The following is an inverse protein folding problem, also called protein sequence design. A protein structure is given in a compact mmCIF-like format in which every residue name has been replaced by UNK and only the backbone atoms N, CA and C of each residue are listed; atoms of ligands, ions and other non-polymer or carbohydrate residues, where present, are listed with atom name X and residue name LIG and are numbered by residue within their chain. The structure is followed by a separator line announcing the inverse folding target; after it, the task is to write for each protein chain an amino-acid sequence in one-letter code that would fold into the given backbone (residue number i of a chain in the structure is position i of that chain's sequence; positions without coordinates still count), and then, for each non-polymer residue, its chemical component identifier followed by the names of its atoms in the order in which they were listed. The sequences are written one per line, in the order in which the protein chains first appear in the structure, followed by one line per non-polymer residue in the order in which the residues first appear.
data_IF_464598935638
#
_entry.id   IF_464598935638
#
_cell.length_a   1.000
_cell.length_b   1.000
_cell.length_c   1.000
_cell.angle_alpha   90.00
_cell.angle_beta   90.00
_cell.angle_gamma   90.00
#
_symmetry.space_group_name_H-M   'P 1'
#
loop_
_entity.id
_entity.type
_entity.pdbx_description
1 polymer ?
#
# COMPACT_ATOMS: atom_id res chain seq x y z
N UNK A 1 16.55 20.58 19.06
CA UNK A 1 14.85 19.77 19.02
C UNK A 1 15.55 18.35 19.00
N UNK A 2 14.90 17.84 19.64
CA UNK A 2 15.34 16.42 20.57
C UNK A 2 15.00 15.28 19.09
N UNK A 3 15.34 13.78 19.20
CA UNK A 3 15.51 12.65 18.40
C UNK A 3 13.73 12.14 18.18
N UNK A 4 13.42 12.57 18.75
CA UNK A 4 11.84 12.31 19.25
C UNK A 4 11.09 13.51 18.43
N UNK A 5 11.29 15.01 18.42
CA UNK A 5 10.32 15.64 17.74
C UNK A 5 10.09 15.65 17.04
N UNK A 6 10.00 14.48 15.79
CA UNK A 6 9.77 14.17 14.59
C UNK A 6 8.46 13.53 15.06
N UNK A 7 7.81 13.00 15.75
CA UNK A 7 6.56 12.35 16.50
C UNK A 7 6.01 13.89 16.50
N UNK A 8 6.32 14.56 16.92
CA UNK A 8 5.24 15.61 17.28
C UNK A 8 5.26 17.08 16.52
N UNK A 9 6.49 16.69 15.64
CA UNK A 9 6.25 18.28 14.90
C UNK A 9 5.17 18.70 13.84
N UNK A 10 3.98 17.25 13.93
CA UNK A 10 3.16 18.14 13.15
C UNK A 10 1.98 16.85 13.08
N UNK A 11 0.15 17.31 12.79
CA UNK A 11 -0.86 17.42 13.30
C UNK A 11 -0.56 15.89 12.41
N UNK A 12 0.24 15.04 12.33
CA UNK A 12 0.41 13.54 11.74
C UNK A 12 -0.03 12.42 12.57
N UNK A 13 0.43 12.84 13.56
CA UNK A 13 -0.19 11.57 14.30
C UNK A 13 -1.60 11.30 15.11
N UNK A 14 -2.45 12.60 15.52
CA UNK A 14 -3.77 12.87 15.32
C UNK A 14 -4.45 12.62 14.33
N UNK A 15 -4.60 13.12 13.10
CA UNK A 15 -4.74 12.60 12.07
C UNK A 15 -4.46 10.96 11.91
N UNK A 16 -3.23 10.66 12.09
CA UNK A 16 -3.27 8.64 11.47
C UNK A 16 -3.98 7.95 12.72
N UNK A 17 -4.13 8.82 14.19
CA UNK A 17 -5.44 8.13 14.81
C UNK A 17 -6.82 8.82 14.39
N UNK A 18 -7.16 9.16 14.26
CA UNK A 18 -8.23 9.74 13.47
C UNK A 18 -9.01 8.68 12.32
N UNK A 19 -7.75 8.61 11.15
CA UNK A 19 -7.76 8.33 9.95
C UNK A 19 -8.39 6.58 10.47
N UNK A 20 -7.52 5.83 11.36
CA UNK A 20 -7.21 4.55 12.29
C UNK A 20 -8.39 4.33 12.59
N UNK A 21 -9.09 5.05 13.36
CA UNK A 21 -10.27 5.37 14.12
C UNK A 21 -11.53 4.97 13.02
N UNK A 22 -11.63 6.10 11.71
CA UNK A 22 -12.75 6.01 11.13
C UNK A 22 -12.82 4.60 10.07
N UNK A 23 -11.57 3.84 9.90
CA UNK A 23 -11.55 3.13 8.98
C UNK A 23 -11.73 1.39 9.79
N UNK A 24 -11.28 1.81 10.95
CA UNK A 24 -11.94 0.26 11.70
C UNK A 24 -13.28 0.38 12.24
N UNK A 25 -13.32 2.08 12.74
CA UNK A 25 -15.07 1.78 12.70
C UNK A 25 -15.98 1.42 11.79
N UNK A 26 -15.55 2.07 10.69
CA UNK A 26 -16.41 1.63 9.37
C UNK A 26 -16.45 -0.07 9.05
N UNK A 27 -15.48 -0.29 9.57
CA UNK A 27 -15.21 -1.79 8.98
C UNK A 27 -16.21 -2.76 10.68
N UNK A 28 -16.00 -2.55 11.80
CA UNK A 28 -15.85 -2.70 12.41
C UNK A 28 -18.11 -2.86 11.94
N UNK A 29 -19.01 -1.60 11.88
CA UNK A 29 -19.90 -1.37 11.75
C UNK A 29 -20.42 -2.10 10.65
N UNK A 30 -19.79 -1.97 9.36
CA UNK A 30 -20.55 -3.00 8.97
C UNK A 30 -20.25 -4.29 8.76
N UNK A 31 -19.75 -4.58 9.15
CA UNK A 31 -19.71 -6.37 10.16
C UNK A 31 -20.53 -6.99 10.97
N UNK A 32 -20.73 -5.67 11.50
CA UNK A 32 -22.22 -5.71 12.23
C UNK A 32 -23.43 -5.90 11.97
N UNK A 33 -23.82 -4.79 10.92
CA UNK A 33 -24.90 -4.74 9.91
C UNK A 33 -25.38 -5.57 8.92
N UNK A 34 -24.06 -6.15 8.09
CA UNK A 34 -24.40 -6.59 7.04
C UNK A 34 -23.60 -8.05 7.41
N UNK A 35 -23.80 -8.41 8.58
CA UNK A 35 -23.30 -10.25 8.17
C UNK A 35 -23.74 -11.19 7.27
N UNK A 36 -24.70 -11.12 6.72
CA UNK A 36 -25.19 -11.74 5.99
C UNK A 36 -24.71 -11.77 4.32
N UNK A 37 -24.05 -10.75 4.18
CA UNK A 37 -23.02 -10.15 2.66
C UNK A 37 -22.32 -10.85 2.80
N UNK A 38 -21.51 -11.35 1.63
CA UNK A 38 -19.78 -12.05 1.49
C UNK A 38 -19.28 -10.93 1.40
N UNK A 39 -17.90 -11.06 2.02
CA UNK A 39 -16.84 -10.66 2.74
C UNK A 39 -16.36 -9.69 1.30
N UNK A 40 -16.41 -10.10 -0.05
CA UNK A 40 -15.85 -9.92 -1.03
C UNK A 40 -16.54 -8.43 -1.07
N UNK A 41 -18.05 -8.35 -1.17
CA UNK A 41 -19.19 -7.29 -1.51
C UNK A 41 -18.78 -7.01 -0.17
N UNK A 42 -18.88 -6.83 1.17
CA UNK A 42 -18.31 -6.21 2.08
C UNK A 42 -17.05 -5.29 1.78
N UNK A 43 -16.19 -5.73 1.96
CA UNK A 43 -14.89 -4.95 0.85
C UNK A 43 -15.18 -4.00 0.01
N UNK A 44 -16.30 -4.17 -0.95
CA UNK A 44 -16.32 -2.94 -1.24
C UNK A 44 -17.35 -1.63 -0.72
N UNK A 45 -18.41 -2.20 0.59
CA UNK A 45 -18.71 -1.32 0.49
C UNK A 45 -17.76 -0.89 1.60
N UNK A 46 -17.06 -1.19 2.61
CA UNK A 46 -15.85 -0.45 3.35
C UNK A 46 -15.42 0.70 2.18
N UNK A 47 -15.12 0.20 1.32
CA UNK A 47 -14.21 0.85 0.07
C UNK A 47 -15.14 2.09 -0.05
N UNK A 48 -16.64 1.87 -0.54
CA UNK A 48 -16.97 2.95 -0.96
C UNK A 48 -17.75 4.40 -0.23
N UNK A 49 -18.24 3.32 1.35
CA UNK A 49 -18.13 4.60 2.42
C UNK A 49 -17.38 5.45 3.12
N UNK A 50 -15.90 4.48 3.11
CA UNK A 50 -14.77 5.32 3.36
C UNK A 50 -14.55 6.21 2.61
N UNK A 51 -14.61 5.78 0.87
CA UNK A 51 -14.34 6.75 0.18
C UNK A 51 -14.78 8.79 -0.24
N UNK A 52 -16.75 8.21 0.70
CA UNK A 52 -17.58 9.44 0.53
C UNK A 52 -16.88 9.80 2.54
N UNK A 53 -16.64 8.84 2.93
CA UNK A 53 -15.86 9.93 4.37
C UNK A 53 -14.77 10.59 4.20
N UNK A 54 -13.78 10.20 3.63
CA UNK A 54 -12.48 10.51 3.87
C UNK A 54 -12.60 11.66 2.84
N UNK A 55 -13.05 11.79 1.83
CA UNK A 55 -12.86 12.78 0.89
C UNK A 55 -13.42 14.32 1.35
N UNK A 56 -14.64 14.21 2.14
CA UNK A 56 -15.24 15.48 2.56
C UNK A 56 -13.87 16.07 3.87
N UNK A 57 -13.61 14.97 5.00
CA UNK A 57 -12.86 15.13 6.15
C UNK A 57 -11.54 15.68 5.22
N UNK A 58 -10.84 15.38 4.26
CA UNK A 58 -9.51 15.53 3.63
C UNK A 58 -9.85 17.14 3.16
N UNK A 59 -10.73 17.27 2.07
CA UNK A 59 -11.38 18.26 2.06
C UNK A 59 -11.07 19.58 3.04
N UNK A 60 -11.77 19.08 4.15
CA UNK A 60 -12.05 19.97 5.68
C UNK A 60 -10.81 20.52 6.25
N UNK A 61 -9.96 19.58 6.38
CA UNK A 61 -8.30 19.06 7.06
C UNK A 61 -7.79 20.49 6.12
N UNK A 62 -7.97 21.08 4.34
CA UNK A 62 -6.66 21.14 3.83
C UNK A 62 -7.34 22.56 3.98
N UNK A 63 -8.73 22.46 3.75
CA UNK A 63 -9.25 23.86 3.84
C UNK A 63 -8.98 25.14 5.21
N UNK A 64 -8.70 24.07 6.30
CA UNK A 64 -8.49 24.68 7.27
C UNK A 64 -6.51 24.99 7.57
N UNK A 65 -6.29 24.26 6.71
CA UNK A 65 -4.77 24.41 6.69
C UNK A 65 -3.69 23.47 7.67
N UNK A 66 -4.92 22.68 8.36
CA UNK A 66 -4.62 21.51 9.26
C UNK A 66 -3.53 20.54 8.44
N UNK A 67 -3.77 20.43 7.06
CA UNK A 67 -3.19 19.70 6.46
C UNK A 67 -3.02 20.18 4.78
N UNK A 68 -1.05 19.99 3.98
CA UNK A 68 -1.15 20.56 2.90
C UNK A 68 -0.54 19.35 2.03
N UNK A 69 -0.59 19.54 0.85
CA UNK A 69 0.12 19.01 -0.21
C UNK A 69 1.29 19.43 -0.49
N UNK A 70 2.67 18.26 -0.16
CA UNK A 70 4.06 19.21 -0.79
C UNK A 70 3.92 19.57 -1.96
N UNK A 71 4.58 20.72 -2.71
CA UNK A 71 5.15 21.48 -3.61
C UNK A 71 5.08 20.29 -4.74
N UNK A 72 5.58 19.31 -4.32
CA UNK A 72 5.82 18.41 -5.87
C UNK A 72 4.52 17.65 -5.89
N UNK A 73 3.72 17.72 -5.17
CA UNK A 73 2.39 16.75 -5.26
C UNK A 73 1.39 17.91 -6.31
N UNK A 74 1.62 19.62 -5.61
CA UNK A 74 1.16 20.40 -6.52
C UNK A 74 1.57 20.78 -7.58
N UNK A 75 2.54 20.23 -7.82
CA UNK A 75 3.15 20.29 -9.86
C UNK A 75 2.83 19.45 -10.10
N UNK A 76 2.47 18.15 -9.81
CA UNK A 76 2.25 16.78 -10.77
C UNK A 76 0.39 16.36 -10.58
N UNK A 77 -0.07 16.93 -9.78
CA UNK A 77 -1.63 17.20 -9.81
C UNK A 77 -2.20 17.70 -10.74
N UNK A 78 -3.44 16.96 -11.88
CA UNK A 78 -4.16 17.51 -12.71
C UNK A 78 -4.23 19.12 -13.51
N UNK A 79 -4.05 20.05 -11.89
CA UNK A 79 -4.65 21.10 -11.96
C UNK A 79 -6.43 20.94 -11.46
N UNK A 80 -7.03 20.19 -11.52
CA UNK A 80 -8.31 20.30 -11.26
C UNK A 80 -8.87 20.20 -9.75
N UNK A 81 -8.78 21.09 -9.47
CA UNK A 81 -9.30 21.31 -7.77
C UNK A 81 -10.56 20.79 -7.06
N UNK A 82 -11.37 20.25 -6.57
CA UNK A 82 -12.51 20.52 -6.01
C UNK A 82 -11.94 20.66 -4.41
N UNK A 83 -12.42 21.91 -4.12
CA UNK A 83 -11.86 22.73 -2.88
C UNK A 83 -10.74 22.87 -2.19
N UNK A 84 -9.96 23.48 -3.15
CA UNK A 84 -8.20 23.28 -3.07
C UNK A 84 -7.99 21.63 -2.61
N UNK A 85 -8.72 20.56 -2.74
CA UNK A 85 -7.86 19.13 -2.67
C UNK A 85 -7.94 18.42 -4.29
N UNK A 86 -6.83 17.76 -4.88
CA UNK A 86 -6.68 17.39 -6.26
C UNK A 86 -7.71 16.25 -6.44
N UNK A 87 -8.37 16.40 -7.73
CA UNK A 87 -9.55 15.33 -7.87
C UNK A 87 -9.23 13.79 -8.02
N UNK A 88 -7.50 13.65 -7.96
CA UNK A 88 -6.76 12.76 -8.11
C UNK A 88 -7.56 11.91 -6.57
N UNK A 89 -7.51 12.48 -5.31
CA UNK A 89 -8.33 11.42 -4.02
C UNK A 89 -9.23 11.15 -4.18
N UNK A 90 -10.14 10.95 -5.38
CA UNK A 90 -11.19 9.84 -5.41
C UNK A 90 -10.33 8.44 -6.08
N UNK A 91 -9.13 8.68 -6.67
CA UNK A 91 -8.32 7.79 -6.82
C UNK A 91 -7.30 7.00 -5.75
N UNK A 92 -6.83 7.86 -5.21
CA UNK A 92 -5.67 8.09 -4.16
C UNK A 92 -6.77 7.04 -2.63
N UNK A 93 -7.54 7.37 -2.90
CA UNK A 93 -8.24 7.49 -1.38
C UNK A 93 -8.61 5.68 -1.12
N UNK A 94 -9.26 5.02 -2.29
CA UNK A 94 -9.66 3.58 -2.36
C UNK A 94 -8.43 3.24 -2.32
N UNK A 95 -7.53 3.19 -3.37
CA UNK A 95 -6.41 2.38 -3.66
C UNK A 95 -5.55 2.13 -1.61
N UNK A 96 -5.19 3.43 -1.23
CA UNK A 96 -4.60 3.05 -0.24
C UNK A 96 -5.50 2.53 1.33
N UNK A 97 -6.77 3.25 0.96
CA UNK A 97 -8.05 2.32 2.51
C UNK A 97 -8.56 0.91 1.63
N UNK A 98 -7.93 0.57 0.55
CA UNK A 98 -8.28 -1.27 0.19
C UNK A 98 -6.40 -1.76 0.88
N UNK A 99 -5.85 -1.16 0.52
CA UNK A 99 -4.73 -2.19 1.34
C UNK A 99 -4.52 -1.92 2.86
N UNK A 100 -4.55 -1.03 3.50
CA UNK A 100 -4.82 -0.68 5.36
C UNK A 100 -6.38 -1.88 4.95
N UNK A 101 -7.33 -1.75 4.74
CA UNK A 101 -8.73 -2.97 4.97
C UNK A 101 -8.15 -4.13 4.73
N UNK A 102 -7.30 -4.68 3.94
CA UNK A 102 -7.17 -5.33 3.74
C UNK A 102 -5.83 -5.94 4.50
N UNK A 103 -5.04 -5.41 4.65
CA UNK A 103 -3.71 -5.68 6.02
C UNK A 103 -4.95 -6.07 7.14
N UNK A 104 -5.44 -5.03 7.55
CA UNK A 104 -6.27 -5.38 9.01
C UNK A 104 -7.18 -6.56 8.71
N UNK A 105 -7.95 -7.13 7.40
CA UNK A 105 -8.50 -7.97 7.57
C UNK A 105 -7.98 -9.13 7.71
N UNK A 106 -6.89 -8.89 7.08
CA UNK A 106 -5.97 -10.23 6.90
C UNK A 106 -4.95 -11.31 8.41
N UNK A 107 -4.93 -9.55 9.11
CA UNK A 107 -4.69 -10.48 10.26
C UNK A 107 -5.85 -10.32 11.39
N UNK A 108 -7.52 -9.65 11.22
CA UNK A 108 -8.50 -10.00 11.67
C UNK A 108 -8.58 -11.62 11.80
N UNK A 109 -8.55 -12.68 10.37
CA UNK A 109 -8.68 -14.21 10.69
C UNK A 109 -7.84 -14.88 11.14
N UNK A 110 -6.20 -14.38 11.94
CA UNK A 110 -5.55 -14.81 12.01
C UNK A 110 -5.89 -14.67 14.31
N UNK A 111 -6.37 -13.33 14.56
CA UNK A 111 -6.94 -13.12 15.66
C UNK A 111 -7.94 -13.93 15.92
N UNK A 112 -8.89 -13.84 15.26
CA UNK A 112 -10.43 -14.56 15.02
C UNK A 112 -10.41 -15.92 15.23
N UNK A 113 -9.16 -16.85 14.91
CA UNK A 113 -8.58 -18.43 14.50
C UNK A 113 -9.81 -18.89 13.50
N UNK A 114 -10.12 -17.73 12.67
CA UNK A 114 -11.13 -18.03 11.51
C UNK A 114 -10.65 -19.45 10.90
N UNK A 115 -11.14 -20.43 10.34
CA UNK A 115 -10.71 -21.81 9.74
C UNK A 115 -10.86 -21.71 8.15
N UNK A 116 -9.35 -21.29 8.22
CA UNK A 116 -9.21 -21.30 6.32
C UNK A 116 -8.87 -22.51 5.94
N UNK A 117 -9.27 -22.96 5.00
CA UNK A 117 -9.02 -24.23 4.25
C UNK A 117 -8.34 -24.16 3.54
N UNK A 118 -7.05 -24.95 3.39
CA UNK A 118 -5.76 -24.70 2.44
C UNK A 118 -6.08 -25.24 1.35
N UNK A 119 -6.38 -25.19 0.34
CA UNK A 119 -6.58 -25.50 -1.12
C UNK A 119 -5.23 -26.45 -1.82
N UNK A 120 -5.47 -27.78 -1.74
CA UNK A 120 -4.82 -28.66 -2.27
C UNK A 120 -3.75 -27.81 -3.68
N UNK A 121 -5.01 -27.63 -4.49
CA UNK A 121 -4.65 -26.85 -6.22
C UNK A 121 -4.96 -25.61 -6.10
N UNK A 122 -3.75 -24.58 -6.15
CA UNK A 122 -4.34 -23.17 -6.26
C UNK A 122 -3.98 -22.98 -7.53
N UNK A 123 -5.19 -22.04 -8.25
CA UNK A 123 -5.23 -21.81 -9.14
C UNK A 123 -4.05 -20.38 -9.43
N UNK A 124 -2.88 -20.61 -10.03
CA UNK A 124 -1.99 -19.80 -9.82
C UNK A 124 -2.00 -18.75 -10.45
N UNK A 125 -2.77 -18.53 -11.86
CA UNK A 125 -2.72 -17.30 -12.93
C UNK A 125 -3.67 -16.21 -11.69
N UNK A 126 -4.54 -16.96 -11.05
CA UNK A 126 -6.01 -15.77 -10.24
C UNK A 126 -4.87 -15.36 -9.55
N UNK A 127 -3.64 -16.08 -8.50
CA UNK A 127 -2.64 -15.10 -7.37
C UNK A 127 -1.86 -14.20 -8.21
N UNK A 128 -1.24 -14.39 -9.26
CA UNK A 128 -0.61 -13.53 -10.47
C UNK A 128 -1.39 -12.20 -10.51
N UNK A 129 -2.77 -12.64 -11.07
CA UNK A 129 -3.55 -11.60 -11.66
C UNK A 129 -3.92 -10.73 -10.33
N UNK A 130 -4.37 -10.82 -9.19
CA UNK A 130 -4.97 -10.70 -8.05
C UNK A 130 -3.41 -9.54 -7.33
N UNK A 131 -1.79 -10.04 -7.73
CA UNK A 131 -0.75 -9.90 -7.43
C UNK A 131 -0.51 -8.40 -8.40
N UNK A 132 -0.68 -8.91 -10.00
CA UNK A 132 -0.80 -7.92 -11.01
C UNK A 132 -1.52 -6.11 -10.23
N UNK A 133 -2.81 -6.96 -10.26
CA UNK A 133 -3.75 -5.54 -9.80
C UNK A 133 -3.19 -5.10 -8.82
N UNK A 134 -3.28 -5.25 -7.80
CA UNK A 134 -2.34 -4.79 -6.84
C UNK A 134 -1.22 -3.57 -6.96
N UNK A 135 -0.15 -4.33 -7.58
CA UNK A 135 0.76 -4.17 -7.33
C UNK A 135 0.76 -2.82 -8.77
N UNK A 136 0.06 -3.04 -9.87
CA UNK A 136 -0.41 -2.06 -10.49
C UNK A 136 -0.91 -1.03 -10.15
N UNK A 137 -1.88 -1.11 -9.47
CA UNK A 137 -3.00 0.25 -8.93
C UNK A 137 -1.78 1.04 -7.91
N UNK A 138 -0.92 0.19 -6.78
CA UNK A 138 -0.09 0.95 -6.30
C UNK A 138 0.84 1.53 -6.61
N UNK A 139 2.00 0.79 -7.89
CA UNK A 139 2.96 1.84 -8.92
C UNK A 139 2.61 2.87 -9.62
N UNK A 140 1.26 2.57 -10.16
CA UNK A 140 0.41 3.48 -10.68
C UNK A 140 0.43 5.17 -10.30
N UNK A 141 0.14 4.72 -8.45
CA UNK A 141 -0.20 5.60 -7.52
C UNK A 141 1.42 6.55 -7.22
N UNK A 142 1.89 5.39 -6.90
CA UNK A 142 3.42 6.23 -6.32
C UNK A 142 4.35 6.17 -7.11
N UNK A 143 4.62 5.91 -8.28
CA UNK A 143 5.66 6.21 -9.18
C UNK A 143 5.22 7.92 -9.90
N UNK A 144 4.12 8.46 -10.29
CA UNK A 144 3.96 9.70 -10.33
C UNK A 144 4.56 10.59 -9.15
N UNK A 145 4.02 10.22 -8.02
CA UNK A 145 4.51 10.63 -7.13
C UNK A 145 6.21 11.19 -6.56
N UNK A 146 6.61 10.41 -7.09
CA UNK A 146 8.23 10.20 -7.03
C UNK A 146 8.81 11.27 -8.30
N UNK A 147 8.30 11.05 -9.41
CA UNK A 147 8.77 11.04 -10.56
C UNK A 147 8.35 12.63 -10.96
N UNK A 148 7.70 13.07 -9.93
CA UNK A 148 6.94 14.07 -10.53
C UNK A 148 5.97 14.41 -11.86
N UNK A 149 5.13 13.62 -12.26
CA UNK A 149 4.57 13.49 -13.70
C UNK A 149 2.65 14.19 -13.55
N UNK A 150 2.66 15.11 -14.56
CA UNK A 150 1.61 16.02 -14.31
C UNK A 150 0.05 14.98 -14.98
N UNK A 151 -0.87 14.53 -14.12
CA UNK A 151 -1.82 13.70 -14.91
C UNK A 151 -2.89 15.57 -15.94
N UNK A 152 -3.22 14.32 -16.96
CA UNK A 152 -3.47 13.06 -17.05
C UNK A 152 -2.35 12.19 -17.96
N UNK A 153 -1.42 12.62 -17.50
CA UNK A 153 0.25 11.69 -18.37
C UNK A 153 -0.13 10.61 -17.46
N UNK A 154 -0.63 10.43 -16.82
CA UNK A 154 -0.84 8.76 -16.17
C UNK A 154 -1.65 7.94 -16.99
N UNK A 155 -2.35 8.33 -18.14
CA UNK A 155 -3.05 7.42 -18.90
C UNK A 155 -1.82 6.91 -20.00
N UNK A 156 -0.52 7.58 -19.93
CA UNK A 156 0.40 6.98 -20.66
C UNK A 156 1.34 6.18 -20.07
N UNK A 157 0.86 4.46 -20.02
CA UNK A 157 1.81 3.78 -19.78
C UNK A 157 3.12 3.70 -20.65
N UNK A 158 3.67 4.76 -21.15
CA UNK A 158 4.26 5.09 -21.96
C UNK A 158 5.40 5.78 -22.95
N UNK A 159 6.15 5.59 -22.11
CA UNK A 159 7.75 6.17 -21.94
C UNK A 159 9.11 5.20 -21.05
N UNK A 160 9.09 4.56 -21.31
CA UNK A 160 10.27 3.39 -21.70
C UNK A 160 10.83 2.77 -20.51
N UNK A 161 10.17 2.85 -19.34
CA UNK A 161 11.28 2.20 -18.23
C UNK A 161 9.84 1.94 -16.86
N UNK A 162 8.51 2.81 -17.28
CA UNK A 162 7.75 2.46 -16.02
C UNK A 162 6.41 1.12 -15.80
N UNK A 163 6.60 0.02 -17.12
CA UNK A 163 5.91 -1.20 -17.07
C UNK A 163 7.82 -2.57 -16.17
N UNK A 164 8.65 -1.87 -16.32
CA UNK A 164 9.65 -2.53 -16.07
C UNK A 164 10.14 -2.64 -14.25
N UNK A 165 9.56 -1.77 -13.81
CA UNK A 165 9.48 -1.53 -12.40
C UNK A 165 8.61 -2.39 -12.12
N UNK A 166 7.20 -1.96 -11.64
CA UNK A 166 6.66 -3.08 -11.59
C UNK A 166 6.40 -4.42 -12.17
N UNK A 167 6.44 -4.76 -13.08
CA UNK A 167 6.82 -5.95 -13.51
C UNK A 167 7.89 -6.81 -13.04
N UNK A 168 9.03 -6.10 -12.43
CA UNK A 168 10.21 -6.73 -11.72
C UNK A 168 9.27 -7.26 -10.16
N UNK A 169 8.30 -6.24 -9.61
CA UNK A 169 7.74 -6.46 -8.12
C UNK A 169 6.77 -7.38 -8.30
N UNK A 170 5.92 -7.46 -9.21
CA UNK A 170 4.74 -8.42 -9.95
C UNK A 170 5.75 -9.54 -9.66
N UNK A 171 6.85 -10.18 -10.56
CA UNK A 171 8.12 -10.96 -10.10
C UNK A 171 8.55 -11.71 -9.29
N UNK A 172 8.75 -10.57 -8.21
CA UNK A 172 9.33 -10.28 -6.75
C UNK A 172 8.43 -11.10 -5.90
N UNK A 173 7.15 -9.92 -5.20
CA UNK A 173 5.88 -10.49 -4.61
C UNK A 173 5.13 -11.85 -5.23
N UNK A 174 4.99 -11.83 -6.71
CA UNK A 174 4.13 -13.24 -7.22
C UNK A 174 4.64 -14.01 -7.31
N UNK A 175 6.21 -14.22 -7.53
CA UNK A 175 6.92 -15.70 -7.34
C UNK A 175 7.10 -16.13 -5.69
N UNK A 176 7.32 -15.38 -4.81
CA UNK A 176 7.25 -15.11 -3.25
C UNK A 176 6.25 -15.54 -3.07
N UNK A 177 5.04 -15.03 -3.29
CA UNK A 177 3.60 -15.76 -3.06
C UNK A 177 3.57 -17.48 -3.22
N UNK A 178 4.19 -17.46 -4.73
CA UNK A 178 3.25 -18.80 -5.03
C UNK A 178 4.75 -19.93 -3.84
N UNK A 179 5.82 -19.59 -3.71
CA UNK A 179 7.12 -19.94 -3.54
C UNK A 179 6.43 -20.64 -1.67
N UNK A 180 6.09 -19.65 -0.82
CA UNK A 180 5.40 -19.81 0.05
C UNK A 180 4.25 -20.45 0.02
N UNK A 181 3.32 -20.21 -0.63
CA UNK A 181 2.22 -21.12 -0.68
C UNK A 181 2.36 -22.63 -1.27
N UNK A 182 3.39 -22.81 -1.84
CA UNK A 182 3.78 -24.44 -2.01
C UNK A 182 4.86 -24.97 -1.38
N UNK A 183 5.84 -24.19 -0.51
CA UNK A 183 6.94 -25.25 -0.07
C UNK A 183 6.07 -24.82 1.73
N UNK A 184 5.73 -23.92 1.87
CA UNK A 184 5.02 -23.62 3.28
C UNK A 184 3.98 -23.40 4.02
N UNK A 185 3.30 -24.54 3.22
CA UNK A 185 2.05 -24.72 3.67
C UNK A 185 1.43 -24.97 5.06
N UNK A 186 2.46 -25.59 5.36
CA UNK A 186 2.14 -26.40 6.53
C UNK A 186 2.52 -25.49 7.73
N UNK A 187 3.23 -24.54 7.70
CA UNK A 187 3.63 -23.84 8.27
C UNK A 187 1.99 -22.81 8.43
N UNK A 188 2.09 -21.93 10.25
CA UNK A 188 1.02 -21.67 10.51
C UNK A 188 0.69 -19.86 9.72
N UNK A 189 0.32 -18.94 9.48
CA UNK A 189 -0.40 -18.16 8.83
C UNK A 189 0.81 -17.07 8.96
N UNK A 190 1.29 -16.41 10.36
CA UNK A 190 2.04 -15.72 10.38
C UNK A 190 3.40 -15.97 10.23
N UNK A 191 3.39 -17.45 10.24
CA UNK A 191 5.35 -17.60 9.76
C UNK A 191 5.22 -17.65 8.14
N UNK A 192 4.27 -17.94 7.79
CA UNK A 192 4.32 -17.94 6.27
C UNK A 192 4.07 -16.45 5.49
N UNK A 193 3.84 -15.70 6.70
CA UNK A 193 3.71 -14.03 6.62
C UNK A 193 5.05 -13.38 6.44
N UNK A 194 5.62 -14.12 7.71
CA UNK A 194 7.47 -13.27 7.97
C UNK A 194 8.26 -13.74 7.14
N UNK A 195 8.30 -15.17 6.47
CA UNK A 195 8.61 -15.60 6.11
C UNK A 195 8.37 -15.18 4.06
N UNK A 196 7.22 -14.77 3.42
CA UNK A 196 6.95 -13.86 2.47
C UNK A 196 7.80 -12.83 2.37
N UNK A 197 7.79 -11.85 3.52
CA UNK A 197 8.33 -10.56 3.93
C UNK A 197 9.79 -10.80 3.87
N UNK A 198 10.13 -11.48 4.62
CA UNK A 198 11.51 -11.63 4.52
C UNK A 198 12.29 -11.77 3.18
N UNK A 199 12.12 -12.98 2.54
CA UNK A 199 12.04 -13.03 0.88
C UNK A 199 11.76 -11.72 0.37
N UNK A 200 10.89 -11.45 0.23
CA UNK A 200 10.56 -10.06 -0.62
C UNK A 200 11.31 -8.75 -0.26
N UNK A 201 11.39 -8.89 1.09
CA UNK A 201 12.32 -7.55 1.72
C UNK A 201 13.96 -7.30 1.53
N UNK A 202 14.63 -9.75 1.33
CA UNK A 202 15.87 -9.51 0.65
C UNK A 202 16.13 -9.51 -0.92
N UNK A 203 14.91 -9.31 -1.33
CA UNK A 203 15.27 -9.34 -2.68
C UNK A 203 14.81 -7.48 -3.29
N UNK A 204 14.04 -6.70 -2.83
CA UNK A 204 13.64 -5.69 -3.01
C UNK A 204 14.61 -4.65 -2.42
N UNK A 205 15.13 -5.22 -1.01
CA UNK A 205 17.00 -3.82 -1.05
C UNK A 205 17.18 -3.81 -2.23
N UNK A 206 17.99 -4.37 -2.37
CA UNK A 206 19.20 -4.46 -3.72
C UNK A 206 18.61 -4.14 -4.92
N UNK A 207 17.67 -4.63 -4.94
CA UNK A 207 17.23 -4.35 -6.35
C UNK A 207 16.26 -2.41 -6.41
N UNK A 208 16.38 -1.84 -5.20
CA UNK A 208 16.21 -0.63 -5.03
C UNK A 208 17.08 -0.07 -5.00
N UNK A 209 18.08 -0.85 -4.49
CA UNK A 209 19.49 0.23 -4.05
C UNK A 209 20.36 0.39 -5.64
N UNK A 210 19.52 -0.99 -6.60
CA UNK A 210 20.36 -0.77 -7.94
C UNK A 210 19.59 0.38 -8.80
N UNK A 211 18.26 0.47 -8.94
CA UNK A 211 17.57 1.25 -9.38
C UNK A 211 17.98 2.99 -8.99
N UNK A 212 17.84 3.38 -7.59
CA UNK A 212 18.23 4.55 -7.28
C UNK A 212 20.13 4.94 -8.08
N UNK A 213 20.81 3.88 -7.90
CA UNK A 213 22.37 4.07 -8.28
C UNK A 213 22.44 4.70 -9.62
N UNK A 214 21.46 3.43 -10.73
CA UNK A 214 20.85 4.12 -11.82
C UNK A 214 19.99 4.89 -12.25
N UNK A 215 19.85 5.62 -11.41
CA UNK A 215 18.93 6.65 -11.47
C UNK A 215 17.59 6.49 -12.05
N UNK A 216 17.06 5.49 -12.08
CA UNK A 216 15.80 4.91 -12.68
C UNK A 216 14.41 5.06 -11.68
N UNK A 217 15.27 5.28 -10.18
CA UNK A 217 14.36 5.44 -8.86
C UNK A 217 15.19 7.07 -8.51
N UNK A 218 14.12 8.25 -8.13
CA UNK A 218 14.59 9.41 -7.93
C UNK A 218 13.48 9.96 -6.81
N UNK A 219 13.99 9.92 -5.31
CA UNK A 219 13.25 10.49 -4.63
C UNK A 219 13.32 11.89 -4.70
N UNK A 220 12.60 12.67 -4.33
CA UNK A 220 11.75 14.08 -4.01
C UNK A 220 12.82 14.81 -3.10
N UNK A 221 13.47 16.23 -3.64
CA UNK A 221 14.09 16.77 -2.78
C UNK A 221 13.42 17.19 -1.24
N UNK A 222 11.90 17.22 -1.00
CA UNK A 222 11.12 17.46 -0.05
C UNK A 222 11.89 16.03 1.06
N UNK A 223 11.45 14.35 0.23
CA UNK A 223 12.01 13.40 0.80
C UNK A 223 13.38 13.32 1.51
N UNK A 224 14.21 13.63 0.16
CA UNK A 224 15.79 13.71 0.68
C UNK A 224 15.64 14.58 1.83
N UNK A 225 14.93 15.83 1.83
CA UNK A 225 15.46 16.80 3.06
C UNK A 225 15.31 16.15 4.45
N UNK A 226 14.65 15.40 4.92
CA UNK A 226 14.19 14.57 5.70
C UNK A 226 14.96 13.72 6.29
N UNK A 227 16.28 12.56 5.36
CA UNK A 227 16.78 11.93 5.80
C UNK A 227 17.66 12.26 6.99
N UNK A 228 18.18 11.17 8.03
CA UNK A 228 18.98 11.25 8.78
C UNK A 228 20.38 11.50 7.92
N UNK A 229 20.77 11.28 7.17
CA UNK A 229 21.89 10.99 6.80
C UNK A 229 22.50 9.84 7.01
N UNK A 230 21.75 8.86 7.68
CA UNK A 230 22.45 7.03 7.85
C UNK A 230 22.09 6.11 6.66
N UNK A 231 22.92 6.11 6.14
CA UNK A 231 23.53 4.99 4.91
C UNK A 231 23.29 3.34 5.48
N UNK A 232 22.61 2.31 4.90
CA UNK A 232 22.81 0.90 5.02
C UNK A 232 24.56 0.70 4.32
N UNK A 233 25.28 0.22 5.16
CA UNK A 233 26.64 0.10 4.94
C UNK A 233 27.10 -0.28 4.20
N UNK A 234 26.45 -1.89 3.35
CA UNK A 234 26.94 -2.49 2.26
C UNK A 234 26.55 -1.95 0.81
N UNK A 235 24.61 -1.61 0.78
CA UNK A 235 24.20 -1.27 -0.49
C UNK A 235 24.31 0.35 -0.38
N UNK A 236 24.36 1.26 0.21
CA UNK A 236 24.62 2.85 0.50
C UNK A 236 23.17 3.37 0.21
N UNK A 237 22.33 2.57 0.37
CA UNK A 237 21.16 3.71 0.11
C UNK A 237 20.08 4.12 1.75
N UNK A 238 19.35 5.39 1.75
CA UNK A 238 19.12 5.91 2.74
C UNK A 238 18.38 4.99 4.10
N UNK A 239 18.72 4.85 5.39
CA UNK A 239 17.58 4.09 6.25
C UNK A 239 16.70 4.00 6.25
N UNK A 240 16.07 5.11 6.09
CA UNK A 240 14.67 5.65 5.76
C UNK A 240 13.92 4.45 4.60
N UNK A 241 14.44 4.70 3.95
CA UNK A 241 14.12 3.51 2.64
C UNK A 241 14.47 2.11 2.84
N UNK A 242 15.10 1.48 3.33
CA UNK A 242 15.64 0.12 3.58
C UNK A 242 14.43 0.18 5.09
N UNK A 243 14.02 0.99 6.00
CA UNK A 243 13.18 0.76 6.70
C UNK A 243 11.63 1.03 6.17
N UNK A 244 11.54 1.68 5.22
CA UNK A 244 9.79 1.70 4.45
C UNK A 244 9.50 0.42 3.30
N UNK A 245 10.85 -0.42 3.06
CA UNK A 245 10.67 -0.90 2.19
C UNK A 245 9.52 -2.43 2.54
N UNK A 246 9.87 -3.15 3.51
CA UNK A 246 9.38 -4.08 4.30
C UNK A 246 7.93 -3.58 4.71
N UNK A 247 7.67 -2.13 5.34
CA UNK A 247 6.21 -2.22 5.28
C UNK A 247 5.39 -1.78 4.34
N UNK A 248 5.88 -1.05 3.01
CA UNK A 248 5.34 -1.44 1.51
C UNK A 248 4.96 -2.69 1.20
N UNK A 249 5.97 -3.66 1.20
CA UNK A 249 5.96 -5.41 1.43
C UNK A 249 4.82 -5.87 1.99
N UNK A 250 4.81 -5.53 3.11
CA UNK A 250 3.71 -6.50 4.28
C UNK A 250 2.25 -5.99 3.89
N UNK A 251 2.04 -4.71 3.75
CA UNK A 251 0.96 -3.72 3.09
C UNK A 251 0.46 -4.99 1.65
N UNK A 252 1.42 -4.99 0.54
CA UNK A 252 1.00 -5.71 -0.43
C UNK A 252 0.76 -7.19 -0.13
N UNK A 253 1.56 -7.68 0.72
CA UNK A 253 1.51 -9.25 0.66
C UNK A 253 0.41 -9.31 1.72
N UNK A 254 -0.39 -8.80 2.61
CA UNK A 254 -1.65 -9.04 3.26
C UNK A 254 -2.23 -8.52 2.28
N UNK A 255 -2.70 -7.46 1.14
CA UNK A 255 -3.61 -7.50 0.17
C UNK A 255 -3.76 -8.59 -0.48
N UNK A 256 -2.81 -9.37 -1.22
CA UNK A 256 -2.56 -10.53 -2.02
C UNK A 256 -3.22 -11.60 -0.97
N UNK A 257 -2.78 -11.91 -0.11
CA UNK A 257 -3.44 -12.76 0.72
C UNK A 257 -4.80 -13.07 1.13
N UNK A 258 -5.21 -11.72 1.97
CA UNK A 258 -6.57 -11.21 1.78
C UNK A 258 -7.50 -11.62 1.04
N UNK A 259 -7.21 -11.01 -0.77
CA UNK A 259 -7.99 -11.84 -1.69
C UNK A 259 -7.80 -13.42 -2.10
N UNK A 260 -6.77 -13.82 -1.70
CA UNK A 260 -6.34 -15.13 -1.98
C UNK A 260 -7.58 -15.92 -1.16
N UNK A 261 -7.57 -15.51 0.07
CA UNK A 261 -8.22 -16.29 0.98
C UNK A 261 -9.77 -16.45 0.91
N UNK A 262 -10.15 -15.14 0.63
CA UNK A 262 -11.46 -15.09 0.32
C UNK A 262 -11.96 -15.59 -0.85
N UNK A 263 -11.04 -15.47 -1.96
CA UNK A 263 -11.19 -16.18 -3.22
C UNK A 263 -11.64 -17.35 -2.95
N UNK A 264 -10.48 -18.07 -1.98
CA UNK A 264 -10.40 -19.97 -1.89
C UNK A 264 -11.55 -20.29 -0.82
N UNK A 265 -12.14 -19.90 0.44
CA UNK A 265 -12.84 -20.22 0.84
C UNK A 265 -14.72 -19.61 0.46
N UNK A 266 -14.57 -18.71 -0.70
CA UNK A 266 -15.82 -18.72 -0.86
C UNK A 266 -16.58 -17.29 0.48
N UNK A 267 -15.42 -17.02 0.81
CA UNK A 267 -16.13 -15.86 2.16
C UNK A 267 -16.84 -14.81 1.72
#
# INVERSE_FOLDING_TARGET
MGEWAYLYHDVSWILTIGWTSLILTTVLVIDKLLPHVKESQRFLIYLGILTFLIVPLEIWAVNINLRGYSPEVNKVVSGIFLFRVPIEIFYYTPVFTGLIISFYKYWSFVIDDVPLVPLKRRKWLRDITIAFIGIFLFEVMVEPMAVNQKFPQWSYIFHDISLFIPGIWIVVIGITAVLVGKFFSHFPMLYRFLIALSITTSLAIPIEATFIRNGFRVYSESAQHFYTGVFMPVLKIPIEIAFAVPFYMALMIAFIRYWENILDNNL
#
